data_IF_620018329209
#
_entry.id   IF_620018329209
#
_cell.length_a   1.000
_cell.length_b   1.000
_cell.length_c   1.000
_cell.angle_alpha   90.00
_cell.angle_beta   90.00
_cell.angle_gamma   90.00
#
_symmetry.space_group_name_H-M   'P 1'
#
loop_
_entity.id
_entity.type
_entity.pdbx_description
1 polymer ?
#
# COMPACT_ATOMS: atom_id res chain seq x y z
N UNK A 1 -13.97 -14.92 0.40
CA UNK A 1 -14.04 -13.35 0.33
C UNK A 1 -12.84 -12.85 0.11
N UNK A 2 -12.27 -13.30 1.17
CA UNK A 2 -10.63 -12.95 1.78
C UNK A 2 -9.68 -12.32 1.04
N UNK A 3 -9.33 -13.71 0.20
CA UNK A 3 -8.38 -13.70 -1.06
C UNK A 3 -8.46 -13.48 -2.11
N UNK A 4 -9.73 -13.22 -2.68
CA UNK A 4 -10.05 -12.05 -3.67
C UNK A 4 -9.92 -11.10 -3.27
N UNK A 5 -9.73 -10.10 -2.45
CA UNK A 5 -9.83 -9.09 -2.00
C UNK A 5 -7.92 -8.66 -1.80
N UNK A 6 -7.35 -9.89 -1.13
CA UNK A 6 -5.65 -10.05 -1.34
C UNK A 6 -4.79 -9.79 -2.40
N UNK A 7 -5.87 -10.57 -3.31
CA UNK A 7 -5.23 -10.62 -4.61
C UNK A 7 -5.57 -9.34 -5.77
N UNK A 8 -6.44 -8.85 -5.69
CA UNK A 8 -6.49 -7.52 -6.18
C UNK A 8 -5.32 -6.28 -5.99
N UNK A 9 -5.45 -6.41 -4.43
CA UNK A 9 -4.37 -5.15 -3.75
C UNK A 9 -2.52 -5.71 -4.68
N UNK A 10 -2.33 -7.24 -4.57
CA UNK A 10 -1.27 -7.99 -4.89
C UNK A 10 -0.81 -7.27 -6.04
N UNK A 11 -2.02 -7.38 -7.09
CA UNK A 11 -2.10 -6.92 -8.62
C UNK A 11 -1.77 -5.11 -8.73
N UNK A 12 -2.32 -4.66 -7.53
CA UNK A 12 -2.21 -3.07 -8.03
C UNK A 12 -0.63 -2.98 -7.59
N UNK A 13 0.17 -3.19 -6.53
CA UNK A 13 1.36 -3.44 -5.87
C UNK A 13 2.53 -3.79 -7.17
N UNK A 14 1.96 -4.70 -7.91
CA UNK A 14 3.16 -5.13 -8.63
C UNK A 14 2.97 -4.70 -9.58
N UNK A 15 2.00 -3.47 -10.47
CA UNK A 15 1.85 -2.95 -11.62
C UNK A 15 2.71 -1.36 -11.44
N UNK A 16 3.10 -0.88 -9.82
CA UNK A 16 3.45 0.20 -9.56
C UNK A 16 4.77 0.45 -10.57
N UNK A 17 5.38 1.43 -11.01
CA UNK A 17 6.32 1.78 -11.85
C UNK A 17 6.90 2.67 -10.35
N UNK A 18 8.45 2.80 -10.63
CA UNK A 18 9.19 3.37 -9.55
C UNK A 18 8.28 5.16 -9.61
N UNK A 19 8.75 6.07 -8.60
CA UNK A 19 8.19 6.77 -8.17
C UNK A 19 6.48 7.00 -7.67
N UNK A 20 5.62 5.78 -8.35
CA UNK A 20 4.26 5.52 -7.93
C UNK A 20 4.13 5.45 -6.46
N UNK A 21 3.08 6.40 -6.25
CA UNK A 21 2.73 5.79 -4.49
C UNK A 21 1.14 5.59 -4.65
N UNK A 22 0.61 4.24 -3.70
CA UNK A 22 -0.17 4.06 -3.49
C UNK A 22 -0.82 4.01 -2.18
N UNK A 23 -1.98 4.85 -2.17
CA UNK A 23 -2.38 5.39 -0.71
C UNK A 23 -3.79 4.49 -0.24
N UNK A 24 -3.69 4.11 0.83
CA UNK A 24 -4.75 3.47 1.29
C UNK A 24 -4.88 3.88 2.58
N UNK A 25 -6.61 4.47 2.71
CA UNK A 25 -6.82 4.50 3.62
C UNK A 25 -6.63 3.43 4.96
N UNK A 26 -6.65 3.61 6.21
CA UNK A 26 -6.93 2.99 7.30
C UNK A 26 -8.39 2.05 7.71
N UNK A 27 -9.15 3.41 7.04
CA UNK A 27 -10.42 2.73 7.13
C UNK A 27 -10.79 1.65 6.34
N UNK A 28 -10.04 1.23 5.07
CA UNK A 28 -10.38 0.57 3.83
C UNK A 28 -10.66 -0.80 4.39
N UNK A 29 -11.20 -1.49 3.27
CA UNK A 29 -11.23 -3.19 3.72
C UNK A 29 -9.88 -3.67 3.57
N UNK A 30 -8.91 -3.51 3.56
CA UNK A 30 -7.75 -4.47 3.75
C UNK A 30 -7.26 -3.56 5.07
N UNK A 31 -7.05 -5.11 6.10
CA UNK A 31 -6.44 -4.63 7.01
C UNK A 31 -4.90 -4.24 7.33
N UNK A 32 -4.14 -3.94 7.82
CA UNK A 32 -2.24 -4.18 8.06
C UNK A 32 -1.67 -5.48 7.61
N UNK A 33 -2.60 -6.23 7.88
CA UNK A 33 -1.89 -7.61 7.98
C UNK A 33 -2.24 -8.19 6.50
N UNK A 34 -3.56 -7.66 5.85
CA UNK A 34 -4.05 -7.85 4.15
C UNK A 34 -2.55 -7.26 3.11
N UNK A 35 -1.70 -6.22 3.94
CA UNK A 35 -1.75 -4.86 3.26
C UNK A 35 -0.34 -5.47 3.16
N UNK A 36 0.21 -6.23 4.23
CA UNK A 36 1.85 -6.87 4.26
C UNK A 36 1.14 -8.59 3.08
N UNK A 37 0.36 -8.71 3.59
CA UNK A 37 0.77 -9.98 2.48
C UNK A 37 0.90 -9.97 1.04
N UNK A 38 -0.14 -8.79 0.90
CA UNK A 38 0.15 -8.01 -0.64
C UNK A 38 1.22 -7.70 -1.13
N UNK A 39 1.99 -7.04 -0.17
CA UNK A 39 3.43 -6.51 -0.73
C UNK A 39 4.00 -7.55 -0.73
N UNK A 40 4.10 -8.66 -0.02
CA UNK A 40 4.93 -9.57 -0.07
C UNK A 40 4.91 -10.40 -1.30
N UNK A 41 3.58 -10.59 -1.31
CA UNK A 41 2.60 -11.28 -2.60
C UNK A 41 3.56 -10.70 -3.61
N UNK A 42 3.45 -9.41 -4.34
CA UNK A 42 3.86 -8.73 -5.28
C UNK A 42 5.31 -9.17 -5.55
N UNK A 43 6.23 -8.99 -4.10
CA UNK A 43 7.94 -8.72 -4.20
C UNK A 43 8.02 -10.60 -5.01
N UNK A 44 7.18 -11.22 -4.60
CA UNK A 44 7.41 -12.44 -5.26
C UNK A 44 7.46 -12.95 -6.97
N UNK A 45 6.52 -11.98 -6.95
CA UNK A 45 5.98 -12.27 -8.66
C UNK A 45 7.01 -11.02 -9.51
N UNK A 46 7.67 -10.12 -9.01
CA UNK A 46 8.83 -9.70 -9.20
C UNK A 46 9.56 -9.74 -8.30
N UNK A 47 10.85 -9.99 -7.93
CA UNK A 47 11.66 -10.53 -7.52
C UNK A 47 13.17 -9.66 -7.36
N UNK A 48 13.27 -8.62 -8.12
CA UNK A 48 13.83 -7.77 -8.61
C UNK A 48 12.88 -6.04 -8.11
N UNK A 49 11.73 -6.07 -8.14
CA UNK A 49 10.99 -4.97 -7.34
C UNK A 49 11.48 -5.18 -6.29
N UNK A 50 11.38 -3.85 -5.27
CA UNK A 50 11.30 -3.79 -3.89
C UNK A 50 10.33 -3.25 -3.86
N UNK A 51 9.66 -3.01 -2.45
CA UNK A 51 8.40 -1.49 -2.08
C UNK A 51 8.48 -1.83 -1.00
N UNK A 52 8.15 -0.80 0.12
CA UNK A 52 7.55 -0.13 1.20
C UNK A 52 6.89 0.26 1.57
N UNK A 53 5.82 -0.57 2.67
CA UNK A 53 4.89 -0.14 3.47
C UNK A 53 4.87 0.86 4.37
N UNK A 54 4.67 2.18 4.46
CA UNK A 54 4.40 2.81 5.83
C UNK A 54 3.48 3.16 6.25
N UNK A 55 3.35 3.22 7.65
CA UNK A 55 2.10 4.14 8.03
C UNK A 55 1.81 5.41 8.39
N UNK A 56 1.23 5.92 8.03
CA UNK A 56 0.97 7.58 7.78
C UNK A 56 0.01 7.97 8.27
N UNK A 57 -0.02 9.70 8.77
CA UNK A 57 -1.05 10.43 9.28
C UNK A 57 -1.27 11.70 8.40
N UNK A 58 -2.80 11.80 8.12
CA UNK A 58 -2.70 12.54 7.13
C UNK A 58 -3.23 13.55 7.77
N UNK A 59 -3.03 15.08 7.51
CA UNK A 59 -3.54 16.50 7.77
C UNK A 59 -4.54 16.91 6.68
N UNK A 60 -5.75 17.42 7.00
CA UNK A 60 -6.59 17.75 6.00
C UNK A 60 -6.52 19.28 6.43
N UNK A 61 -6.36 20.14 5.05
CA UNK A 61 -6.61 21.49 4.53
C UNK A 61 -7.30 22.52 5.54
N UNK A 62 -8.57 21.53 6.07
CA UNK A 62 -9.12 22.30 6.81
C UNK A 62 -9.14 21.92 8.47
N UNK A 63 -8.54 22.76 8.91
CA UNK A 63 -8.17 22.47 10.69
C UNK A 63 -9.28 21.63 11.48
N UNK A 64 -10.40 21.71 10.84
CA UNK A 64 -11.98 21.05 11.69
C UNK A 64 -11.97 19.85 11.58
N UNK A 65 -11.68 19.22 10.64
CA UNK A 65 -11.80 18.09 10.41
C UNK A 65 -10.50 17.28 11.10
N UNK A 66 -10.26 15.84 12.07
CA UNK A 66 -9.20 15.14 12.79
C UNK A 66 -8.45 14.41 11.33
N UNK A 67 -7.21 14.36 12.05
CA UNK A 67 -6.00 13.75 11.30
C UNK A 67 -6.41 12.71 11.39
N UNK A 68 -6.19 11.87 9.88
CA UNK A 68 -6.35 10.39 9.77
C UNK A 68 -5.60 9.61 9.30
N UNK A 69 -5.35 8.15 9.55
CA UNK A 69 -4.59 7.45 9.32
C UNK A 69 -4.99 6.53 7.84
N UNK A 70 -3.40 6.30 7.38
CA UNK A 70 -3.38 6.14 5.88
C UNK A 70 -1.56 4.84 5.81
N UNK A 71 -2.35 4.22 4.78
CA UNK A 71 -0.81 3.69 4.85
C UNK A 71 -0.24 3.56 3.00
N UNK A 72 1.09 3.98 2.94
CA UNK A 72 1.67 4.23 1.35
C UNK A 72 2.58 3.46 0.99
N UNK A 73 1.99 2.83 0.20
CA UNK A 73 2.73 1.64 -0.67
C UNK A 73 3.68 2.12 -2.01
N UNK A 74 4.82 2.53 -1.88
CA UNK A 74 5.88 2.53 -3.19
C UNK A 74 6.74 1.39 -3.70
N UNK A 75 7.06 0.92 -4.61
CA UNK A 75 7.96 0.87 -5.79
C UNK A 75 9.63 1.16 -5.49
N UNK A 76 10.17 0.50 -4.48
CA UNK A 76 11.61 1.44 -4.35
C UNK A 76 12.74 1.30 -5.56
N UNK A 77 13.80 2.07 -5.99
CA UNK A 77 14.83 1.58 -7.03
C UNK A 77 15.99 0.89 -6.19
N UNK A 78 16.30 -0.07 -6.44
CA UNK A 78 17.41 -0.75 -6.15
C UNK A 78 18.69 0.23 -7.21
N UNK A 79 19.38 1.00 -6.40
CA UNK A 79 20.39 1.52 -7.28
C UNK A 79 21.83 0.12 -7.06
#
# INVERSE_FOLDING_TARGET
MSELLNGSLTWQIAQLQPDEVLLIHENSRYSAQNMVRAVKAAQRQNEAAEYTLVPCIGQTVNVQEPAFRFYRIKRVTVN
#
